data_IF_124307498862
#
_entry.id   IF_124307498862
#
_cell.length_a   1.000
_cell.length_b   1.000
_cell.length_c   1.000
_cell.angle_alpha   90.00
_cell.angle_beta   90.00
_cell.angle_gamma   90.00
#
_symmetry.space_group_name_H-M   'P 1'
#
loop_
_entity.id
_entity.type
_entity.pdbx_description
1 polymer ?
#
# COMPACT_ATOMS: atom_id res chain seq x y z
N UNK A 1 -20.86 38.15 4.32
CA UNK A 1 -20.87 36.77 4.55
C UNK A 1 -19.75 36.04 3.61
N UNK A 2 -18.34 36.35 3.67
CA UNK A 2 -17.30 35.62 3.43
C UNK A 2 -17.75 34.11 2.51
N UNK A 3 -17.63 34.15 1.06
CA UNK A 3 -17.67 32.78 0.74
C UNK A 3 -16.18 31.88 1.06
N UNK A 4 -17.07 30.86 1.64
CA UNK A 4 -16.05 29.56 2.51
C UNK A 4 -15.34 28.94 1.38
N UNK A 5 -16.64 28.70 -0.63
CA UNK A 5 -15.78 27.97 -0.96
C UNK A 5 -14.83 28.52 -1.79
N UNK A 6 -13.22 29.49 -1.51
CA UNK A 6 -12.22 29.05 -2.17
C UNK A 6 -11.85 27.67 -2.55
N UNK A 7 -12.64 26.73 -3.59
CA UNK A 7 -12.10 25.60 -4.08
C UNK A 7 -10.70 25.53 -3.90
N UNK A 8 -9.71 24.89 -3.62
CA UNK A 8 -8.02 24.40 -2.88
C UNK A 8 -7.47 24.68 -4.35
N UNK A 9 -6.82 25.61 -4.10
CA UNK A 9 -5.71 26.19 -5.31
C UNK A 9 -5.22 24.90 -5.35
N UNK A 10 -5.16 24.76 -7.08
CA UNK A 10 -5.13 23.00 -7.37
C UNK A 10 -3.16 22.65 -7.12
N UNK A 11 -3.11 23.91 -7.92
CA UNK A 11 -1.26 24.45 -7.52
C UNK A 11 -0.81 24.37 -6.02
N UNK A 12 -1.80 24.42 -5.09
CA UNK A 12 -1.67 24.82 -4.06
C UNK A 12 -1.82 23.06 -3.59
N UNK A 13 -2.49 22.76 -3.53
CA UNK A 13 -2.74 21.09 -3.23
C UNK A 13 -1.78 20.66 -3.37
N UNK A 14 -1.24 20.93 -4.88
CA UNK A 14 -0.04 19.97 -5.57
C UNK A 14 0.99 20.14 -4.68
N UNK A 15 1.42 21.50 -4.59
CA UNK A 15 2.71 21.86 -3.45
C UNK A 15 2.90 20.74 -2.30
N UNK A 16 1.41 20.87 -1.94
CA UNK A 16 1.43 20.10 -0.54
C UNK A 16 1.47 18.58 -0.91
N UNK A 17 0.98 17.91 -1.97
CA UNK A 17 1.26 16.61 -2.50
C UNK A 17 2.85 16.35 -2.30
N UNK A 18 3.55 17.15 -3.73
CA UNK A 18 4.67 16.90 -3.71
C UNK A 18 5.93 16.84 -2.89
N UNK A 19 5.22 18.02 -1.82
CA UNK A 19 6.18 17.87 -0.37
C UNK A 19 6.09 17.10 0.10
N UNK A 20 4.73 16.44 0.81
CA UNK A 20 4.96 15.06 1.52
C UNK A 20 5.31 13.83 0.83
N UNK A 21 5.44 13.60 -0.60
CA UNK A 21 6.46 12.78 -1.33
C UNK A 21 7.56 12.70 -0.86
N UNK A 22 7.89 13.87 -1.19
CA UNK A 22 9.33 14.29 -1.35
C UNK A 22 9.99 13.81 0.57
N UNK A 23 9.09 14.11 1.42
CA UNK A 23 9.49 14.16 2.64
C UNK A 23 9.66 12.43 2.89
N UNK A 24 8.87 11.45 2.50
CA UNK A 24 8.91 9.99 2.15
C UNK A 24 9.93 9.61 1.46
N UNK A 25 10.14 10.37 0.08
CA UNK A 25 11.35 9.75 -0.66
C UNK A 25 12.31 9.83 -0.04
N UNK A 26 12.75 10.72 0.44
CA UNK A 26 14.15 11.32 1.20
C UNK A 26 14.18 10.37 2.58
N UNK A 27 13.64 9.72 3.61
CA UNK A 27 13.86 9.18 4.50
C UNK A 27 13.81 7.96 3.92
N UNK A 28 12.84 6.88 3.67
CA UNK A 28 12.62 5.45 2.95
C UNK A 28 12.70 5.33 0.60
N UNK A 29 13.09 6.28 0.09
CA UNK A 29 13.15 5.97 -1.06
C UNK A 29 12.31 6.34 -1.67
N UNK A 30 11.21 5.41 -1.38
CA UNK A 30 9.78 5.64 -1.94
C UNK A 30 8.70 5.73 -1.52
N UNK A 31 7.56 6.32 -1.54
CA UNK A 31 6.32 6.49 -1.22
C UNK A 31 5.65 5.08 -0.57
N UNK A 32 5.11 4.89 0.83
CA UNK A 32 3.99 3.68 0.96
C UNK A 32 2.78 3.75 0.27
N UNK A 33 2.61 2.76 -0.52
CA UNK A 33 1.15 2.40 -1.30
C UNK A 33 0.29 1.89 -0.48
N UNK A 34 0.78 1.26 0.09
CA UNK A 34 -0.44 -0.19 0.57
C UNK A 34 0.01 -1.22 1.29
N UNK A 35 -0.89 -2.62 1.04
CA UNK A 35 -0.13 -3.31 1.90
C UNK A 35 -1.02 -4.79 1.22
N UNK A 36 -0.21 -5.87 1.00
CA UNK A 36 -0.91 -7.10 0.73
C UNK A 36 -0.69 -7.59 1.47
N UNK A 37 -2.44 -9.08 1.69
CA UNK A 37 -2.00 -9.91 2.17
C UNK A 37 -2.56 -11.28 2.00
N UNK A 38 -2.61 -12.47 3.27
CA UNK A 38 -3.22 -13.24 2.97
C UNK A 38 -4.80 -13.08 3.15
N UNK A 39 -5.65 -14.08 2.26
CA UNK A 39 -6.76 -13.56 2.67
C UNK A 39 -7.58 -14.93 3.07
N UNK A 40 -8.05 -14.79 4.50
CA UNK A 40 -8.33 -16.04 5.65
C UNK A 40 -9.98 -15.71 5.06
N UNK A 41 -10.52 -15.23 4.13
CA UNK A 41 -12.17 -15.16 4.16
C UNK A 41 -12.44 -16.78 3.38
N UNK A 42 -11.38 -17.35 3.05
CA UNK A 42 -11.58 -18.69 2.06
C UNK A 42 -12.02 -18.73 0.68
N UNK A 43 -12.23 -19.74 -0.17
CA UNK A 43 -12.31 -19.53 -1.26
C UNK A 43 -14.01 -18.84 -2.25
N UNK A 44 -12.97 -17.93 -3.28
CA UNK A 44 -12.21 -17.95 -4.17
C UNK A 44 -11.46 -17.31 -3.63
N UNK A 45 -11.01 -16.27 -2.54
CA UNK A 45 -10.08 -15.48 -2.40
C UNK A 45 -8.75 -15.58 -1.74
N UNK A 46 -7.55 -15.43 -2.27
CA UNK A 46 -6.57 -15.98 -1.88
C UNK A 46 -5.55 -14.74 -0.88
N UNK A 47 -5.51 -13.54 -1.59
CA UNK A 47 -5.29 -12.44 -0.68
C UNK A 47 -6.10 -11.61 -1.38
N UNK A 48 -5.69 -9.89 -0.81
CA UNK A 48 -6.50 -8.77 -0.45
C UNK A 48 -5.41 -7.80 -0.18
N UNK A 49 -6.09 -6.62 -1.21
CA UNK A 49 -5.19 -4.81 -1.09
C UNK A 49 -5.58 -4.27 0.14
N UNK A 50 -4.90 -3.58 0.90
CA UNK A 50 -4.66 -2.93 2.01
C UNK A 50 -4.51 -1.74 1.68
N UNK A 51 -5.04 -0.45 2.25
CA UNK A 51 -4.71 0.53 2.83
C UNK A 51 -3.68 0.87 3.73
N UNK A 52 -3.11 1.72 3.82
CA UNK A 52 -1.90 2.01 5.10
C UNK A 52 -2.70 1.70 6.50
N UNK A 53 -3.97 2.11 6.45
CA UNK A 53 -4.96 2.19 7.66
C UNK A 53 -5.37 0.48 8.04
N UNK A 54 -4.56 -0.43 7.03
CA UNK A 54 -5.59 -1.80 7.12
C UNK A 54 -6.85 -1.80 6.83
N UNK A 55 -7.68 -1.27 5.89
CA UNK A 55 -8.38 -0.92 5.53
C UNK A 55 -8.56 -2.10 4.16
N UNK A 56 -9.07 -3.07 4.29
CA UNK A 56 -9.53 -3.60 2.80
C UNK A 56 -9.89 -3.01 1.73
N UNK A 57 -9.26 -2.76 0.96
CA UNK A 57 -9.64 -2.22 -0.89
C UNK A 57 -10.22 -3.23 -1.43
N UNK A 58 -9.45 -4.42 -1.72
CA UNK A 58 -10.20 -5.73 -2.58
C UNK A 58 -9.74 -7.00 -2.17
N UNK A 59 -10.69 -7.85 -2.14
CA UNK A 59 -9.82 -9.06 -2.29
C UNK A 59 -9.40 -9.98 -4.04
N UNK A 60 -8.92 -10.93 -3.49
CA UNK A 60 -8.28 -11.16 -5.27
C UNK A 60 -8.52 -12.87 -5.49
N UNK A 61 -9.43 -13.61 -6.72
CA UNK A 61 -8.70 -14.55 -6.54
C UNK A 61 -7.75 -15.01 -7.29
N UNK A 62 -7.60 -16.80 -7.21
CA UNK A 62 -5.96 -16.66 -8.01
C UNK A 62 -5.65 -15.84 -9.85
N UNK A 63 -6.95 -16.15 -10.46
CA UNK A 63 -7.02 -15.85 -11.59
C UNK A 63 -7.28 -14.29 -11.69
N UNK A 64 -7.53 -13.41 -10.58
CA UNK A 64 -7.18 -11.86 -10.70
C UNK A 64 -5.99 -11.57 -10.78
N UNK A 65 -5.84 -10.43 -11.57
CA UNK A 65 -4.71 -9.76 -11.62
C UNK A 65 -4.44 -8.67 -10.74
N UNK A 66 -3.63 -8.84 -9.98
CA UNK A 66 -2.87 -7.72 -9.52
C UNK A 66 -2.21 -6.48 -9.81
N UNK A 67 -2.49 -5.09 -9.56
CA UNK A 67 -1.69 -4.13 -10.72
C UNK A 67 -0.56 -3.89 -9.79
N UNK A 68 0.83 -3.62 -10.74
CA UNK A 68 2.10 -3.64 -10.13
C UNK A 68 1.80 -1.72 -9.62
N UNK A 69 2.53 -1.75 -8.17
CA UNK A 69 3.67 -2.47 -7.73
C UNK A 69 3.43 -3.81 -7.17
N UNK A 70 1.71 -3.84 -6.53
CA UNK A 70 1.62 -5.11 -6.16
C UNK A 70 1.66 -6.37 -6.54
N UNK A 71 1.58 -6.91 -7.56
CA UNK A 71 2.27 -7.87 -8.39
C UNK A 71 2.99 -8.27 -7.69
N UNK A 72 4.22 -7.43 -7.73
CA UNK A 72 5.75 -7.68 -7.39
C UNK A 72 5.61 -8.64 -5.81
N UNK A 73 4.32 -8.21 -4.48
CA UNK A 73 4.10 -8.48 -3.11
C UNK A 73 3.57 -9.90 -3.42
N UNK A 74 3.19 -11.05 -4.38
CA UNK A 74 1.65 -11.72 -4.92
C UNK A 74 2.31 -13.02 -4.05
N UNK A 75 3.75 -13.45 -4.36
CA UNK A 75 3.83 -14.36 -3.72
C UNK A 75 4.06 -14.12 -2.41
N UNK A 76 4.96 -13.36 -1.95
CA UNK A 76 5.31 -13.32 -0.57
C UNK A 76 3.94 -13.20 0.56
N UNK A 77 2.80 -12.66 -0.65
CA UNK A 77 1.82 -11.96 0.81
C UNK A 77 1.16 -13.13 0.60
N UNK A 78 1.17 -15.10 0.23
CA UNK A 78 0.81 -15.94 -0.32
C UNK A 78 1.21 -16.77 0.76
N UNK A 79 2.50 -16.57 1.56
CA UNK A 79 3.15 -17.16 2.62
C UNK A 79 2.36 -16.83 3.70
N UNK A 80 1.53 -17.45 4.26
CA UNK A 80 1.56 -17.56 5.91
C UNK A 80 2.61 -17.47 6.95
N UNK A 81 3.37 -16.98 6.68
CA UNK A 81 4.75 -16.46 7.43
C UNK A 81 4.35 -15.18 7.77
N UNK A 82 4.05 -14.23 7.18
CA UNK A 82 3.65 -12.75 6.87
C UNK A 82 2.35 -12.47 7.63
N UNK A 83 2.67 -11.54 8.02
CA UNK A 83 1.30 -10.56 8.23
C UNK A 83 0.64 -9.68 7.16
N UNK A 84 1.78 -9.22 6.56
CA UNK A 84 1.39 -8.65 5.03
C UNK A 84 2.68 -7.92 4.97
N UNK A 85 2.43 -7.67 3.18
CA UNK A 85 3.99 -7.22 2.60
C UNK A 85 3.17 -5.85 2.48
N UNK A 86 4.47 -4.66 2.79
CA UNK A 86 4.50 -3.50 2.42
C UNK A 86 5.04 -3.18 1.38
N UNK A 87 4.27 -2.31 0.48
CA UNK A 87 4.37 -1.92 -1.13
C UNK A 87 5.01 -0.86 -1.17
N UNK A 88 6.01 0.26 -2.11
CA UNK A 88 6.42 1.60 -1.95
C UNK A 88 6.23 1.55 -3.80
N UNK A 89 6.44 2.89 -3.53
CA UNK A 89 6.17 3.78 -5.44
C UNK A 89 7.50 3.47 -6.13
N UNK A 90 8.56 3.22 -5.44
CA UNK A 90 9.98 2.65 -6.02
C UNK A 90 10.13 1.42 -6.36
N UNK A 91 8.91 0.20 -5.73
CA UNK A 91 9.57 -1.11 -6.40
C UNK A 91 9.62 -1.81 -5.48
N UNK A 92 9.72 -1.63 -3.74
CA UNK A 92 10.27 -2.03 -3.04
C UNK A 92 9.17 -2.85 -2.12
N UNK A 93 9.37 -4.16 -1.98
CA UNK A 93 8.35 -4.52 -0.88
C UNK A 93 9.06 -5.18 0.32
N UNK A 94 8.52 -5.00 1.62
CA UNK A 94 8.99 -5.55 2.48
C UNK A 94 7.82 -6.69 3.34
N UNK A 95 8.66 -7.60 3.68
CA UNK A 95 7.85 -8.95 4.40
C UNK A 95 7.58 -8.16 5.64
N UNK A 96 6.45 -8.41 6.63
CA UNK A 96 6.03 -8.25 8.06
C UNK A 96 5.65 -9.27 8.77
N UNK A 97 6.52 -9.36 9.67
CA UNK A 97 6.12 -10.95 10.82
C UNK A 97 4.66 -10.94 11.68
N UNK A 98 4.24 -11.56 11.77
CA UNK A 98 3.33 -11.61 12.59
C UNK A 98 3.72 -10.62 14.29
N UNK A 99 4.43 -10.61 14.48
CA UNK A 99 4.74 -10.07 15.58
C UNK A 99 5.10 -8.21 14.86
N UNK A 100 5.08 -8.12 13.98
CA UNK A 100 5.28 -6.49 13.24
C UNK A 100 6.47 -6.67 13.10
N UNK A 101 7.87 -7.33 13.01
CA UNK A 101 9.05 -7.25 12.51
C UNK A 101 8.84 -7.12 11.23
N UNK A 102 9.36 -5.90 10.66
CA UNK A 102 10.16 -6.01 9.07
C UNK A 102 11.27 -7.09 9.10
N UNK A 103 10.81 -7.48 7.92
CA UNK A 103 12.36 -8.15 6.89
C UNK A 103 12.76 -7.72 6.20
N UNK A 104 14.12 -7.27 6.46
CA UNK A 104 15.40 -5.75 5.52
C UNK A 104 15.87 -7.51 4.89
N UNK A 105 16.32 -6.87 3.71
CA UNK A 105 17.63 -6.90 3.49
C UNK A 105 18.64 -6.89 3.98
#
# INVERSE_FOLDING_TARGET
MASLDSGIDEARARRLIDGIRQEYASVHGGVPLGFLAHCSLGPPYVDHRLTLDHTVVRHFAPADTLPEPFAAARMLARSERYAYIEVFSDGLTLPVLMDGTVVRP
#
